data_IF_876017510776
#
_entry.id   IF_876017510776
#
_cell.length_a   1.000
_cell.length_b   1.000
_cell.length_c   1.000
_cell.angle_alpha   90.00
_cell.angle_beta   90.00
_cell.angle_gamma   90.00
#
_symmetry.space_group_name_H-M   'P 1'
#
loop_
_entity.id
_entity.type
_entity.pdbx_description
1 polymer ?
#
# COMPACT_ATOMS: atom_id res chain seq x y z
N UNK A 1 -14.13 4.90 14.89
CA UNK A 1 -13.36 3.48 14.73
C UNK A 1 -12.42 3.57 13.66
N UNK A 2 -11.27 3.38 13.57
CA UNK A 2 -10.23 3.57 12.64
C UNK A 2 -10.23 1.77 12.13
N UNK A 3 -11.32 1.35 11.18
CA UNK A 3 -11.09 0.12 10.27
C UNK A 3 -9.99 -0.59 10.00
N UNK A 4 -9.29 -1.74 10.99
CA UNK A 4 -8.38 -2.11 10.21
C UNK A 4 -9.07 -2.99 8.64
N UNK A 5 -8.35 -2.42 7.70
CA UNK A 5 -8.63 -2.70 6.49
C UNK A 5 -7.84 -4.43 5.98
N UNK A 6 -8.72 -5.71 6.38
CA UNK A 6 -8.57 -6.64 5.58
C UNK A 6 -7.75 -6.99 4.25
N UNK A 7 -7.34 -7.75 4.13
CA UNK A 7 -6.31 -8.37 2.11
C UNK A 7 -7.95 -7.98 1.93
N UNK A 8 -8.43 -7.05 0.96
CA UNK A 8 -10.11 -6.82 0.61
C UNK A 8 -9.70 -7.48 -1.09
N UNK A 9 -10.80 -8.11 -1.89
CA UNK A 9 -10.72 -8.15 -3.41
C UNK A 9 -11.54 -6.52 -3.84
N UNK A 10 -11.20 -6.88 -4.99
CA UNK A 10 -11.72 -5.78 -6.05
C UNK A 10 -13.42 -5.70 -6.04
N UNK A 11 -13.73 -7.10 -5.96
CA UNK A 11 -15.16 -7.36 -5.56
C UNK A 11 -15.42 -6.72 -4.61
N UNK A 12 -15.26 -6.75 -3.09
CA UNK A 12 -15.41 -6.03 -1.99
C UNK A 12 -15.18 -4.59 -1.91
N UNK A 13 -13.95 -4.18 -2.36
CA UNK A 13 -13.69 -3.07 -2.11
C UNK A 13 -13.38 -2.08 -3.18
N UNK A 14 -13.30 -2.65 -4.88
CA UNK A 14 -12.98 -2.32 -5.91
C UNK A 14 -11.32 -2.17 -5.44
N UNK A 15 -10.37 -2.69 -5.14
CA UNK A 15 -9.39 -2.96 -5.12
C UNK A 15 -8.59 -4.14 -4.82
N UNK A 16 -7.35 -4.36 -4.88
CA UNK A 16 -6.46 -5.30 -4.26
C UNK A 16 -4.75 -5.22 -4.51
N UNK A 17 -4.21 -5.92 -3.45
CA UNK A 17 -2.97 -5.97 -3.52
C UNK A 17 -1.99 -6.35 -4.54
N UNK A 18 -1.46 -6.56 -5.32
CA UNK A 18 -0.68 -7.25 -5.88
C UNK A 18 0.78 -7.54 -6.38
N UNK A 19 0.90 -8.96 -5.53
CA UNK A 19 2.83 -9.75 -5.22
C UNK A 19 3.64 -9.01 -6.46
N UNK A 20 4.32 -7.70 -5.58
CA UNK A 20 5.80 -7.40 -6.41
C UNK A 20 6.89 -8.77 -6.93
N UNK A 21 6.71 -9.23 -5.94
CA UNK A 21 7.68 -10.74 -6.21
C UNK A 21 6.94 -11.69 -7.14
N UNK A 22 6.09 -11.81 -7.37
CA UNK A 22 5.73 -12.25 -8.74
C UNK A 22 5.68 -11.07 -9.92
N UNK A 23 5.22 -9.79 -9.58
CA UNK A 23 5.49 -9.10 -11.10
C UNK A 23 6.65 -8.98 -11.45
N UNK A 24 8.00 -9.11 -10.51
CA UNK A 24 9.10 -9.24 -10.89
C UNK A 24 9.82 -10.41 -11.44
N UNK A 25 8.76 -11.68 -10.92
CA UNK A 25 9.25 -13.27 -11.64
C UNK A 25 9.12 -13.26 -12.98
N UNK A 26 7.57 -12.42 -13.33
CA UNK A 26 7.31 -12.33 -14.35
C UNK A 26 7.95 -11.45 -15.84
N UNK A 27 8.62 -10.14 -15.00
CA UNK A 27 9.15 -9.23 -16.08
C UNK A 27 10.40 -8.86 -15.22
N UNK A 28 11.42 -9.99 -15.17
CA UNK A 28 12.53 -9.70 -13.82
C UNK A 28 13.03 -8.47 -14.65
N UNK A 29 13.82 -8.20 -16.13
CA UNK A 29 14.23 -7.37 -17.02
C UNK A 29 13.67 -5.78 -16.63
N UNK A 30 12.39 -5.56 -16.35
CA UNK A 30 11.97 -4.39 -16.51
C UNK A 30 11.05 -4.15 -15.00
N UNK A 31 11.05 -4.48 -14.55
CA UNK A 31 10.45 -4.50 -12.84
C UNK A 31 11.52 -4.94 -11.83
N UNK A 32 12.61 -4.42 -11.41
CA UNK A 32 13.26 -4.37 -10.46
C UNK A 32 12.37 -4.32 -8.76
N UNK A 33 12.88 -5.17 -7.82
CA UNK A 33 12.55 -4.98 -6.44
C UNK A 33 13.22 -4.84 -5.67
N UNK A 34 13.00 -4.30 -4.64
CA UNK A 34 14.17 -4.27 -3.06
C UNK A 34 14.46 -5.88 -2.95
N UNK A 35 15.51 -5.89 -2.31
CA UNK A 35 16.20 -7.59 -1.97
C UNK A 35 14.74 -7.79 -0.78
N UNK A 36 14.66 -9.07 -0.58
CA UNK A 36 14.05 -9.62 0.57
C UNK A 36 14.44 -9.47 1.44
N UNK A 37 15.70 -9.63 2.13
CA UNK A 37 15.94 -9.14 3.52
C UNK A 37 15.79 -7.44 3.85
N UNK A 38 15.96 -6.46 2.63
CA UNK A 38 15.47 -5.18 2.96
C UNK A 38 14.06 -4.79 2.47
N UNK A 39 12.91 -5.66 2.27
CA UNK A 39 11.73 -5.67 2.50
C UNK A 39 11.16 -6.06 3.74
N UNK A 40 12.18 -7.22 4.22
CA UNK A 40 11.82 -7.80 5.53
C UNK A 40 12.32 -7.37 6.74
N UNK A 41 12.98 -6.45 6.94
CA UNK A 41 14.09 -5.35 7.80
C UNK A 41 13.53 -3.96 8.24
N UNK A 42 12.25 -3.72 7.51
CA UNK A 42 11.97 -2.51 7.60
C UNK A 42 10.89 -2.26 8.44
N UNK A 43 10.70 -1.14 9.42
CA UNK A 43 10.34 -0.48 10.17
C UNK A 43 9.24 0.33 9.84
N UNK A 44 8.77 1.18 11.65
CA UNK A 44 7.93 2.48 11.42
C UNK A 44 8.37 3.61 11.38
N UNK A 45 7.78 4.38 10.13
CA UNK A 45 8.40 5.48 9.42
C UNK A 45 9.05 5.46 8.10
N UNK A 46 9.53 3.75 7.56
CA UNK A 46 9.62 4.00 6.31
C UNK A 46 8.78 3.85 5.46
N UNK A 47 9.01 4.73 4.36
CA UNK A 47 8.14 4.34 2.99
C UNK A 47 8.54 3.49 2.14
N UNK A 48 7.30 2.71 1.87
CA UNK A 48 7.03 1.59 0.75
C UNK A 48 5.91 1.72 -0.31
N UNK A 49 6.59 1.75 -1.50
CA UNK A 49 5.71 1.51 -2.81
C UNK A 49 5.12 -0.20 -2.91
N UNK A 50 4.19 -0.08 -2.94
CA UNK A 50 2.95 -0.99 -3.08
C UNK A 50 1.88 -0.86 -4.41
N UNK A 51 1.85 -2.17 -5.32
CA UNK A 51 1.06 -2.49 -6.24
C UNK A 51 -0.56 -2.83 -6.02
N UNK A 52 -1.53 -1.52 -6.42
CA UNK A 52 -3.14 -1.47 -6.35
C UNK A 52 -3.31 -1.95 -7.88
N UNK A 53 -4.05 -3.48 -7.85
CA UNK A 53 -5.06 -3.02 -8.94
C UNK A 53 -6.52 -2.44 -8.40
N UNK A 54 -6.91 -1.78 -9.50
CA UNK A 54 -8.07 -1.11 -8.89
C UNK A 54 -8.77 -0.87 -10.34
N UNK A 55 -10.28 -1.79 -9.83
CA UNK A 55 -11.37 -1.44 -10.82
C UNK A 55 -12.13 -0.27 -10.23
N UNK A 56 -12.52 0.64 -11.29
CA UNK A 56 -13.93 1.78 -11.27
C UNK A 56 -14.57 1.39 -11.90
N UNK A 57 -15.96 1.97 -11.05
CA UNK A 57 -17.36 1.58 -11.69
C UNK A 57 -17.85 2.85 -12.02
N UNK A 58 -18.58 3.35 -12.68
CA UNK A 58 -19.50 4.51 -12.45
C UNK A 58 -21.07 3.89 -13.35
N UNK A 59 -22.33 4.14 -12.52
CA UNK A 59 -23.26 3.60 -13.07
C UNK A 59 -23.50 2.19 -12.89
N UNK A 60 -22.67 1.51 -12.30
CA UNK A 60 -22.73 -0.04 -11.91
C UNK A 60 -22.22 -0.89 -13.47
N UNK A 61 -21.07 0.01 -14.47
CA UNK A 61 -20.52 -0.13 -14.99
C UNK A 61 -18.51 0.13 -15.18
N UNK A 62 -18.16 -1.56 -15.08
CA UNK A 62 -16.45 -1.11 -14.77
C UNK A 62 -16.01 -0.09 -16.11
N UNK A 63 -15.44 1.32 -15.97
CA UNK A 63 -15.07 2.15 -17.15
C UNK A 63 -13.80 1.92 -16.79
N UNK A 64 -12.78 1.48 -15.40
CA UNK A 64 -11.36 1.56 -15.88
C UNK A 64 -10.73 0.33 -14.91
N UNK A 65 -9.91 -0.36 -15.08
CA UNK A 65 -8.87 -1.05 -14.50
C UNK A 65 -7.79 -1.08 -14.56
N UNK A 66 -6.77 -1.34 -13.64
CA UNK A 66 -5.25 -0.71 -14.29
C UNK A 66 -4.68 -1.05 -12.43
N UNK A 67 -3.28 -1.03 -13.08
CA UNK A 67 -2.24 -1.33 -11.62
C UNK A 67 -1.74 0.16 -11.28
N UNK A 68 -1.82 1.12 -10.02
CA UNK A 68 -1.35 1.94 -9.66
C UNK A 68 -0.67 1.74 -8.39
N UNK A 69 0.69 2.08 -8.42
CA UNK A 69 1.88 2.55 -7.93
C UNK A 69 1.92 3.75 -6.42
N UNK A 70 1.24 3.24 -5.15
CA UNK A 70 1.50 4.28 -4.37
C UNK A 70 2.21 3.69 -2.98
N UNK A 71 2.56 5.22 -2.27
CA UNK A 71 3.15 5.58 -1.34
C UNK A 71 2.71 4.60 0.11
N UNK A 72 2.84 3.99 1.04
CA UNK A 72 2.28 3.97 2.37
C UNK A 72 3.83 3.71 3.16
N UNK A 73 3.35 4.75 4.30
CA UNK A 73 4.33 5.15 5.28
C UNK A 73 4.00 3.94 6.59
N UNK A 74 4.97 2.69 6.58
CA UNK A 74 5.03 1.87 7.66
C UNK A 74 4.62 2.13 9.21
N UNK A 75 3.27 1.58 9.76
CA UNK A 75 3.43 2.10 11.22
C UNK A 75 3.55 1.13 11.89
N UNK A 76 3.62 -0.16 12.02
CA UNK A 76 3.78 -0.95 12.72
C UNK A 76 4.05 -2.28 12.45
N UNK A 77 4.86 -3.26 12.32
CA UNK A 77 4.91 -4.69 12.30
C UNK A 77 3.86 -5.14 12.35
N UNK A 78 3.29 -6.43 11.86
CA UNK A 78 2.57 -7.18 12.64
C UNK A 78 2.33 -8.58 11.71
N UNK A 79 2.83 -9.59 12.70
CA UNK A 79 3.08 -10.58 12.09
C UNK A 79 4.32 -10.53 11.56
N UNK A 80 4.10 -11.56 10.58
CA UNK A 80 5.31 -11.61 9.68
C UNK A 80 5.29 -10.15 7.99
N UNK A 81 4.06 -9.49 8.47
CA UNK A 81 3.74 -8.36 7.57
C UNK A 81 3.86 -6.72 8.58
N UNK A 82 3.25 -6.06 7.45
CA UNK A 82 3.14 -4.70 7.83
C UNK A 82 1.64 -4.17 7.89
N UNK A 83 1.79 -3.24 8.92
CA UNK A 83 0.62 -2.28 8.90
C UNK A 83 1.02 -0.94 8.39
N UNK A 84 0.55 -0.19 7.26
CA UNK A 84 1.32 1.08 7.25
C UNK A 84 -0.23 2.05 6.56
N UNK A 85 0.24 3.54 6.55
CA UNK A 85 -0.65 3.85 6.38
C UNK A 85 -0.89 4.99 4.67
N UNK A 86 -1.87 4.65 4.26
CA UNK A 86 -1.63 5.37 2.41
C UNK A 86 -1.48 6.75 2.84
N UNK A 87 -0.33 7.44 2.24
CA UNK A 87 0.34 8.36 1.75
C UNK A 87 -0.05 8.42 -0.05
N UNK A 88 -1.04 8.64 -0.66
CA UNK A 88 -1.26 8.74 -1.60
C UNK A 88 -2.82 9.46 -1.87
N UNK A 89 -3.56 10.08 -2.47
CA UNK A 89 -5.01 9.89 -3.01
C UNK A 89 -4.89 9.19 -3.94
N UNK A 90 -6.04 8.05 -3.60
CA UNK A 90 -5.87 6.76 -4.76
C UNK A 90 -7.56 7.74 -6.06
N UNK A 91 -8.04 8.82 -5.80
CA UNK A 91 -9.38 9.38 -6.24
C UNK A 91 -10.27 8.53 -5.58
N UNK A 92 -11.30 8.76 -6.73
CA UNK A 92 -13.18 8.62 -6.13
C UNK A 92 -13.74 7.71 -7.39
N UNK A 93 -14.60 6.74 -6.96
CA UNK A 93 -15.11 6.37 -7.74
C UNK A 93 -16.32 5.24 -7.08
N UNK A 94 -17.83 4.98 -7.75
CA UNK A 94 -18.15 4.34 -6.76
C UNK A 94 -17.81 2.94 -5.79
N UNK A 95 -17.53 2.13 -6.61
CA UNK A 95 -17.14 0.86 -5.94
C UNK A 95 -15.40 0.90 -5.06
N UNK A 96 -14.86 1.99 -5.51
CA UNK A 96 -13.66 2.40 -5.05
C UNK A 96 -13.62 2.33 -2.91
N UNK A 97 -13.14 1.66 -2.73
CA UNK A 97 -13.36 1.73 -0.99
C UNK A 97 -12.23 1.94 -0.45
N UNK A 98 -11.27 2.93 -0.76
CA UNK A 98 -9.75 3.41 -0.65
C UNK A 98 -9.52 4.73 -0.20
N UNK A 99 -8.88 5.04 0.40
CA UNK A 99 -8.60 7.00 0.40
C UNK A 99 -7.32 7.27 1.40
N UNK A 100 -6.76 8.11 0.96
CA UNK A 100 -5.85 8.66 1.94
C UNK A 100 -5.74 8.38 3.34
N UNK A 101 -4.77 7.90 3.83
CA UNK A 101 -4.50 8.06 5.85
C UNK A 101 -5.58 6.41 5.80
N UNK A 102 -5.72 5.46 5.03
CA UNK A 102 -6.40 4.41 5.44
C UNK A 102 -5.22 3.69 5.87
N UNK A 103 -5.58 2.57 7.02
CA UNK A 103 -4.85 1.61 7.00
C UNK A 103 -4.93 0.04 6.29
N UNK A 104 -3.58 -0.13 5.49
CA UNK A 104 -3.08 -1.15 4.60
C UNK A 104 -2.35 -2.04 5.43
N UNK A 105 -2.64 -3.71 5.53
CA UNK A 105 -2.04 -4.93 5.55
C UNK A 105 -1.21 -5.29 4.66
N UNK A 106 -0.07 -5.22 4.60
CA UNK A 106 0.56 -5.86 3.74
C UNK A 106 1.85 -7.04 3.86
N UNK A 107 2.33 -8.05 3.31
CA UNK A 107 3.30 -8.73 3.68
C UNK A 107 4.74 -8.14 2.84
N UNK A 108 5.79 -8.65 3.20
CA UNK A 108 7.46 -8.07 2.21
C UNK A 108 6.89 -8.17 0.86
N UNK A 109 6.07 -9.22 -0.08
CA UNK A 109 6.12 -9.80 -1.49
C UNK A 109 5.17 -8.88 -1.89
N UNK A 110 4.53 -7.64 -1.35
CA UNK A 110 4.01 -6.54 -2.11
C UNK A 110 4.81 -5.35 -1.68
N UNK A 111 6.26 -5.12 -1.85
CA UNK A 111 6.81 -4.01 -1.80
C UNK A 111 7.80 -4.13 -3.21
N UNK A 112 6.94 -3.70 -3.65
CA UNK A 112 7.81 -2.97 -5.28
C UNK A 112 9.00 -1.62 -5.18
N UNK A 113 9.00 -1.08 -3.42
CA UNK A 113 10.55 0.61 -3.73
C UNK A 113 10.17 0.50 -2.63
N UNK A 114 11.33 0.80 -1.77
CA UNK A 114 11.51 1.66 -0.56
C UNK A 114 11.77 3.17 -0.64
N UNK A 115 11.77 3.88 0.77
CA UNK A 115 12.08 5.24 0.88
C UNK A 115 12.64 5.47 2.24
N UNK A 116 12.86 6.46 2.64
CA UNK A 116 12.98 6.91 3.99
C UNK A 116 12.64 8.45 4.27
N UNK A 117 11.58 8.60 4.20
CA UNK A 117 10.80 9.88 3.97
C UNK A 117 11.24 10.42 5.40
N UNK A 118 11.39 12.20 5.47
CA UNK A 118 11.93 13.10 6.51
C UNK A 118 11.00 12.62 7.58
N UNK A 119 11.48 12.60 8.81
CA UNK A 119 10.27 12.39 10.23
C UNK A 119 9.58 13.54 10.16
N UNK A 120 10.28 14.79 9.82
CA UNK A 120 9.32 15.97 9.92
C UNK A 120 8.50 15.90 8.77
N UNK A 121 8.36 15.38 8.07
CA UNK A 121 7.03 15.05 7.26
C UNK A 121 6.11 14.48 7.86
N UNK A 122 6.24 13.37 8.07
CA UNK A 122 5.30 12.19 8.76
C UNK A 122 4.54 13.28 10.66
N UNK A 123 5.27 13.37 10.93
CA UNK A 123 5.20 14.60 12.07
C UNK A 123 4.31 15.18 11.82
N UNK A 124 4.56 16.53 10.91
CA UNK A 124 3.87 17.32 10.44
C UNK A 124 2.24 16.87 9.66
N UNK A 125 2.61 15.74 8.91
CA UNK A 125 1.36 14.92 7.97
C UNK A 125 -0.09 13.99 9.31
N UNK A 126 0.51 13.32 9.99
CA UNK A 126 0.43 12.44 10.89
C UNK A 126 0.35 12.82 12.23
N UNK A 127 1.33 13.03 12.86
CA UNK A 127 1.25 13.77 13.98
C UNK A 127 2.21 12.79 14.87
N UNK A 128 2.50 13.64 16.20
CA UNK A 128 3.52 12.54 17.17
C UNK A 128 3.29 10.95 17.40
N UNK A 129 1.50 10.78 17.45
CA UNK A 129 1.02 9.70 17.71
C UNK A 129 1.01 8.62 16.67
N UNK A 130 1.84 8.70 15.41
CA UNK A 130 1.82 7.93 14.15
C UNK A 130 3.04 6.92 14.93
N UNK A 131 4.20 7.42 15.32
CA UNK A 131 5.42 6.38 16.22
C UNK A 131 4.82 6.07 17.79
N UNK A 132 3.64 5.79 18.15
CA UNK A 132 3.08 5.77 19.52
C UNK A 132 2.60 4.12 19.11
N UNK A 133 2.42 3.20 19.56
CA UNK A 133 2.32 1.64 19.86
C UNK A 133 0.13 2.01 20.40
#
# INVERSE_FOLDING_TARGET
>A
MRKALRRGTIEENGWTLVSAEERNAAYPDTFQIPSQDKRASLSAGDGVKLLFDIETKENGRVIDRGTDRMWVIIKARSGSGYVGILDKDPGIAENLNLNEGDAIVFGPEHICEISKPPHEYIMKKYGPAFFQE
#
